data_IF_304391482090
#
_entry.id   IF_304391482090
#
_cell.length_a   1.000
_cell.length_b   1.000
_cell.length_c   1.000
_cell.angle_alpha   90.00
_cell.angle_beta   90.00
_cell.angle_gamma   90.00
#
_symmetry.space_group_name_H-M   'P 1'
#
loop_
_entity.id
_entity.type
_entity.pdbx_description
1 polymer ?
#
# COMPACT_ATOMS: atom_id res chain seq x y z
N UNK A 1 -38.76 -14.53 3.46
CA UNK A 1 -37.21 -14.73 3.22
C UNK A 1 -37.05 -15.76 2.10
N UNK A 2 -36.81 -14.65 0.93
CA UNK A 2 -36.74 -15.92 -0.10
C UNK A 2 -36.14 -15.15 -1.28
N UNK A 3 -35.46 -13.93 -1.52
CA UNK A 3 -35.09 -13.31 -2.89
C UNK A 3 -33.32 -12.54 -2.78
N UNK A 4 -32.62 -12.94 -1.81
CA UNK A 4 -31.23 -12.78 -1.14
C UNK A 4 -30.13 -13.53 -2.10
N UNK A 5 -30.82 -15.04 -2.49
CA UNK A 5 -30.01 -16.06 -2.51
C UNK A 5 -29.51 -16.12 -4.45
N UNK A 6 -30.51 -15.71 -5.26
CA UNK A 6 -30.60 -15.89 -6.80
C UNK A 6 -29.14 -15.79 -7.41
N UNK A 7 -28.32 -15.35 -7.16
CA UNK A 7 -26.41 -14.81 -7.31
C UNK A 7 -25.79 -15.18 -6.36
N UNK A 8 -25.82 -16.47 -6.03
CA UNK A 8 -24.31 -17.43 -5.76
C UNK A 8 -23.70 -17.21 -6.81
N UNK A 9 -22.58 -16.71 -6.86
CA UNK A 9 -21.28 -16.93 -7.86
C UNK A 9 -20.94 -17.82 -7.96
N UNK A 10 -20.75 -19.14 -9.03
CA UNK A 10 -20.29 -20.45 -8.63
C UNK A 10 -18.53 -20.28 -8.43
N UNK A 11 -18.22 -20.15 -7.37
CA UNK A 11 -16.78 -20.27 -7.73
C UNK A 11 -16.48 -21.39 -7.02
N UNK A 12 -14.77 -22.06 -7.76
CA UNK A 12 -14.23 -22.92 -7.76
C UNK A 12 -13.91 -23.58 -6.58
N UNK A 13 -14.09 -22.52 -4.93
CA UNK A 13 -14.05 -22.58 -4.11
C UNK A 13 -15.33 -22.12 -3.18
N UNK A 14 -15.81 -23.32 -1.85
CA UNK A 14 -16.53 -23.05 -1.11
C UNK A 14 -16.12 -21.71 -0.74
N UNK A 15 -16.85 -20.93 0.17
CA UNK A 15 -16.96 -19.60 0.84
C UNK A 15 -16.22 -20.08 2.34
N UNK A 16 -15.39 -19.28 2.76
CA UNK A 16 -15.04 -19.43 4.34
C UNK A 16 -16.43 -19.82 5.22
N UNK A 17 -15.96 -20.35 6.21
CA UNK A 17 -17.60 -20.52 7.46
C UNK A 17 -17.38 -19.30 7.76
N UNK A 18 -18.67 -18.23 7.88
CA UNK A 18 -18.89 -17.13 8.04
C UNK A 18 -18.68 -16.33 7.13
N UNK A 19 -18.13 -16.05 5.97
CA UNK A 19 -18.24 -14.81 4.98
C UNK A 19 -19.30 -14.45 4.21
N UNK A 20 -19.66 -13.65 4.75
CA UNK A 20 -21.10 -12.44 4.38
C UNK A 20 -20.13 -11.66 2.95
N UNK A 21 -20.75 -12.09 1.79
CA UNK A 21 -20.92 -11.68 0.91
C UNK A 21 -21.88 -10.26 0.54
N UNK A 22 -21.40 -9.44 1.15
CA UNK A 22 -21.59 -7.79 0.79
C UNK A 22 -21.21 -7.12 0.01
N UNK A 23 -21.67 -7.33 -1.21
CA UNK A 23 -21.51 -6.69 -2.66
C UNK A 23 -21.51 -4.77 -2.81
N UNK A 24 -22.81 -4.23 -1.61
CA UNK A 24 -22.62 -2.85 -1.15
C UNK A 24 -21.60 -2.35 -0.53
N UNK A 25 -20.82 -2.92 0.47
CA UNK A 25 -19.59 -2.87 1.40
C UNK A 25 -18.91 -4.21 1.41
N UNK A 26 -18.11 -4.33 0.06
CA UNK A 26 -16.94 -5.42 0.06
C UNK A 26 -16.17 -5.62 1.36
N UNK A 27 -16.38 -6.85 2.00
CA UNK A 27 -15.21 -6.85 2.99
C UNK A 27 -13.56 -6.98 2.20
N UNK A 28 -12.74 -5.98 2.99
CA UNK A 28 -11.45 -5.53 2.48
C UNK A 28 -10.63 -6.45 3.08
N UNK A 29 -9.82 -7.37 3.02
CA UNK A 29 -8.58 -8.37 3.44
C UNK A 29 -7.46 -7.46 3.54
N UNK A 30 -7.22 -7.22 5.15
CA UNK A 30 -5.90 -7.36 5.66
C UNK A 30 -5.38 -5.79 4.85
N UNK A 31 -6.35 -4.88 5.11
CA UNK A 31 -5.86 -3.56 4.87
C UNK A 31 -4.71 -3.01 5.53
N UNK A 32 -5.00 -2.64 6.82
CA UNK A 32 -3.95 -2.51 7.79
C UNK A 32 -2.71 -3.19 8.19
N UNK A 33 -2.35 -4.25 7.57
CA UNK A 33 -1.32 -5.23 7.60
C UNK A 33 0.07 -4.88 6.71
N UNK A 34 -1.26 -4.66 5.54
CA UNK A 34 -0.54 -4.32 3.90
C UNK A 34 -0.09 -2.77 4.18
N UNK A 35 -0.83 -1.55 5.00
CA UNK A 35 0.08 -0.47 5.14
C UNK A 35 0.69 -0.66 6.02
N UNK A 36 0.93 -1.11 7.15
CA UNK A 36 2.03 -1.47 8.46
C UNK A 36 3.32 -1.52 7.49
N UNK A 37 3.04 -2.94 6.30
CA UNK A 37 4.58 -3.44 5.65
C UNK A 37 4.82 -3.35 4.85
N UNK A 38 4.12 -1.84 3.95
CA UNK A 38 4.28 -0.92 3.05
C UNK A 38 5.66 0.23 3.86
N UNK A 39 4.73 0.80 5.12
CA UNK A 39 5.87 1.73 5.54
C UNK A 39 7.00 1.61 5.68
N UNK A 40 6.76 0.31 6.67
CA UNK A 40 8.51 -0.35 7.69
C UNK A 40 9.01 -0.40 6.17
N UNK A 41 9.10 -0.94 5.01
CA UNK A 41 9.90 -0.96 3.54
C UNK A 41 10.31 0.57 2.91
N UNK A 42 9.37 0.96 2.65
CA UNK A 42 9.23 2.49 2.24
C UNK A 42 10.49 3.17 3.48
N UNK A 43 10.58 3.17 4.70
CA UNK A 43 11.74 3.90 5.66
C UNK A 43 13.07 2.90 5.97
N UNK A 44 12.28 1.86 5.47
CA UNK A 44 13.95 1.17 5.48
C UNK A 44 14.40 1.19 4.11
N UNK A 45 14.20 1.48 3.17
CA UNK A 45 14.93 1.85 2.05
C UNK A 45 15.29 3.37 1.91
N UNK A 46 14.48 3.95 2.83
CA UNK A 46 15.40 5.70 3.34
C UNK A 46 16.37 5.33 3.82
N UNK A 47 16.83 4.64 4.83
CA UNK A 47 17.67 4.51 5.61
C UNK A 47 18.89 3.94 4.79
N UNK A 48 18.36 2.73 3.86
CA UNK A 48 20.00 2.79 2.78
C UNK A 48 20.29 3.76 1.72
N UNK A 49 19.06 4.67 1.08
CA UNK A 49 19.61 5.79 0.43
C UNK A 49 20.45 7.07 1.28
N UNK A 50 19.97 6.66 2.39
CA UNK A 50 20.52 8.00 3.26
C UNK A 50 21.99 7.41 3.65
N UNK A 51 22.13 5.80 3.79
CA UNK A 51 23.58 5.44 3.79
C UNK A 51 24.50 5.34 2.93
N UNK A 52 23.74 5.24 2.01
CA UNK A 52 24.65 5.43 0.40
C UNK A 52 24.71 6.75 -0.42
N UNK A 53 23.96 7.91 0.74
CA UNK A 53 24.39 9.63 0.08
C UNK A 53 25.80 9.66 1.31
N UNK A 54 25.85 9.31 2.43
CA UNK A 54 26.59 9.89 3.61
C UNK A 54 27.91 9.41 3.14
N UNK A 55 28.31 7.91 3.06
CA UNK A 55 29.20 7.09 2.22
C UNK A 55 29.52 8.28 1.42
N UNK A 56 28.99 8.25 0.29
CA UNK A 56 29.39 9.20 -1.01
C UNK A 56 29.44 10.73 -0.82
N UNK A 57 29.22 10.91 0.19
CA UNK A 57 29.58 12.75 0.53
C UNK A 57 31.01 12.71 1.09
N UNK A 58 31.14 11.55 1.98
CA UNK A 58 32.48 11.06 2.64
C UNK A 58 33.76 11.10 1.99
N UNK A 59 33.31 9.87 1.12
CA UNK A 59 34.07 9.73 0.39
C UNK A 59 34.54 10.15 -1.03
N UNK A 60 33.59 10.36 -1.75
CA UNK A 60 34.05 11.17 -3.56
C UNK A 60 33.63 12.62 -3.19
N UNK A 61 33.15 13.58 -2.35
CA UNK A 61 33.02 14.77 -1.88
C UNK A 61 32.37 15.74 -2.90
N UNK A 62 32.13 14.92 -4.07
CA UNK A 62 30.84 15.48 -4.79
C UNK A 62 29.52 14.64 -5.25
N UNK A 63 28.61 14.90 -5.14
CA UNK A 63 26.80 14.43 -5.62
C UNK A 63 27.63 13.83 -6.97
N UNK A 64 27.59 12.32 -7.48
CA UNK A 64 27.32 11.53 -8.43
C UNK A 64 26.08 11.89 -9.31
N UNK A 65 25.73 12.11 -10.14
CA UNK A 65 24.49 11.98 -11.30
C UNK A 65 23.45 10.72 -10.66
N UNK A 66 24.20 9.37 -10.50
CA UNK A 66 23.80 8.77 -10.25
C UNK A 66 23.15 8.34 -8.73
N UNK A 67 23.82 9.50 -7.82
CA UNK A 67 22.97 9.42 -6.47
C UNK A 67 22.21 10.19 -6.44
N UNK A 68 21.35 11.15 -7.53
CA UNK A 68 20.56 12.41 -7.69
C UNK A 68 19.90 11.61 -7.93
N UNK A 69 19.72 10.32 -9.04
CA UNK A 69 18.93 9.85 -9.78
C UNK A 69 18.28 8.50 -8.69
N UNK A 70 18.95 8.27 -8.44
CA UNK A 70 18.45 7.10 -6.77
C UNK A 70 17.35 8.05 -5.59
N UNK A 71 18.13 9.63 -5.36
CA UNK A 71 17.28 9.85 -4.48
C UNK A 71 15.99 10.31 -5.23
N UNK A 72 15.73 10.47 -6.67
CA UNK A 72 14.38 10.93 -7.54
C UNK A 72 13.72 9.49 -7.47
N UNK A 73 14.36 8.53 -7.59
CA UNK A 73 13.76 7.06 -8.00
C UNK A 73 13.04 6.75 -6.14
N UNK A 74 13.58 7.15 -5.18
CA UNK A 74 13.18 6.83 -4.05
C UNK A 74 11.58 8.05 -3.64
N UNK A 75 12.05 9.07 -4.10
CA UNK A 75 10.66 10.10 -3.79
C UNK A 75 9.84 9.69 -4.61
N UNK A 76 9.74 9.14 -5.91
CA UNK A 76 9.04 8.88 -6.74
C UNK A 76 8.17 6.96 -6.50
N UNK A 77 8.97 6.37 -5.60
CA UNK A 77 8.36 5.28 -4.80
C UNK A 77 7.30 5.46 -3.70
N UNK A 78 8.00 6.83 -2.97
CA UNK A 78 7.01 7.40 -1.86
C UNK A 78 6.39 8.07 -2.25
N UNK A 79 6.29 8.85 -3.68
CA UNK A 79 4.68 9.10 -3.93
C UNK A 79 3.74 8.22 -4.41
N UNK A 80 3.93 7.11 -4.93
CA UNK A 80 3.34 6.34 -5.11
C UNK A 80 2.60 5.38 -3.77
N UNK A 81 3.26 5.32 -3.30
CA UNK A 81 2.78 4.95 -1.73
C UNK A 81 1.61 5.76 -1.16
N UNK A 82 2.04 7.20 -1.27
CA UNK A 82 0.95 8.30 -0.62
C UNK A 82 0.04 8.07 -2.11
N UNK A 83 -0.24 7.94 -2.96
CA UNK A 83 -1.56 7.72 -3.79
C UNK A 83 -1.96 6.76 -3.24
N UNK A 84 -1.80 5.35 -2.88
CA UNK A 84 -2.51 3.86 -2.45
C UNK A 84 -3.31 4.80 -1.02
N UNK A 85 -2.24 5.49 -0.48
CA UNK A 85 -3.02 5.68 1.06
C UNK A 85 -3.98 6.98 0.68
N UNK A 86 -4.04 7.43 -0.18
CA UNK A 86 -5.13 8.95 -0.10
C UNK A 86 -6.15 8.39 -1.00
N UNK A 87 -5.69 7.10 -1.62
CA UNK A 87 -7.37 6.69 -2.29
C UNK A 87 -8.15 5.49 -0.99
N UNK A 88 -7.15 4.90 -0.54
CA UNK A 88 -7.77 4.35 0.83
C UNK A 88 -8.25 4.70 2.01
N UNK A 89 -7.66 6.14 2.13
CA UNK A 89 -8.29 7.37 3.27
C UNK A 89 -9.95 7.77 2.93
N UNK A 90 -9.73 7.90 1.48
CA UNK A 90 -11.19 8.47 0.74
C UNK A 90 -11.90 7.20 0.99
N UNK A 91 -11.82 5.85 0.63
CA UNK A 91 -12.56 5.05 0.78
C UNK A 91 -13.15 4.73 2.33
N UNK A 92 -12.09 5.02 3.21
CA UNK A 92 -12.82 4.27 4.19
C UNK A 92 -13.58 5.68 5.03
N UNK A 93 -13.17 6.74 4.89
CA UNK A 93 -14.05 8.17 5.15
C UNK A 93 -15.91 8.20 4.27
N UNK A 94 -15.63 7.29 3.37
CA UNK A 94 -16.75 7.41 2.39
C UNK A 94 -17.51 5.91 3.10
N UNK A 95 -17.17 4.92 3.63
CA UNK A 95 -17.46 3.85 4.47
C UNK A 95 -18.10 3.89 5.91
N UNK A 96 -17.02 4.98 6.38
CA UNK A 96 -17.19 5.08 7.88
C UNK A 96 -18.14 6.24 8.35
N UNK A 97 -19.21 6.80 7.41
CA UNK A 97 -20.17 7.86 7.93
C UNK A 97 -21.16 6.80 7.71
N UNK A 98 -21.94 6.75 8.34
CA UNK A 98 -23.26 5.74 9.00
C UNK A 98 -24.09 6.05 7.98
#
# INVERSE_FOLDING_TARGET
MSESYARQVVTPLPAPDGYVVDFGHPQRRDVVATYTVMSIWLVLAFFFVLRKLYVDLLTRGHFGLDDVLLLIGWIASAAVQGTFYCESAIFIGVVGNP
#
